data_IF_358107932734
#
_entry.id   IF_358107932734
#
_cell.length_a   1.000
_cell.length_b   1.000
_cell.length_c   1.000
_cell.angle_alpha   90.00
_cell.angle_beta   90.00
_cell.angle_gamma   90.00
#
_symmetry.space_group_name_H-M   'P 1'
#
loop_
_entity.id
_entity.type
_entity.pdbx_description
1 polymer ?
#
# COMPACT_ATOMS: atom_id res chain seq x y z
N UNK A 1 23.06 5.42 -12.58
CA UNK A 1 23.80 5.86 -11.57
C UNK A 1 23.82 4.76 -10.41
N UNK A 2 24.51 4.51 -9.60
CA UNK A 2 24.00 3.35 -8.33
C UNK A 2 23.60 4.26 -7.29
N UNK A 3 22.29 4.36 -6.94
CA UNK A 3 21.50 5.08 -6.53
C UNK A 3 20.61 3.90 -5.22
N UNK A 4 22.03 3.91 -4.48
CA UNK A 4 21.71 3.01 -3.07
C UNK A 4 20.71 4.19 -1.85
N UNK A 5 19.69 3.42 -1.76
CA UNK A 5 18.86 3.63 -0.78
C UNK A 5 19.37 5.19 -0.04
N UNK A 6 18.85 6.47 -0.23
CA UNK A 6 18.83 7.26 0.73
C UNK A 6 17.51 7.33 1.59
N UNK A 7 17.93 7.18 3.08
CA UNK A 7 17.18 6.70 4.26
C UNK A 7 16.31 8.13 4.09
N UNK A 8 16.62 8.94 3.84
CA UNK A 8 15.43 10.38 3.60
C UNK A 8 14.41 9.98 2.97
N UNK A 9 14.71 9.31 1.78
CA UNK A 9 13.68 9.31 0.74
C UNK A 9 12.70 8.39 1.36
N UNK A 10 13.36 7.28 1.75
CA UNK A 10 12.28 5.82 2.47
C UNK A 10 11.44 6.43 3.82
N UNK A 11 12.30 7.02 4.37
CA UNK A 11 11.52 7.60 5.90
C UNK A 11 10.23 8.64 5.48
N UNK A 12 10.42 9.44 4.19
CA UNK A 12 9.24 10.47 4.44
C UNK A 12 8.26 9.57 3.17
N UNK A 13 8.83 8.77 2.29
CA UNK A 13 7.61 7.77 2.37
C UNK A 13 7.02 6.87 2.62
N UNK A 14 7.17 6.12 3.94
CA UNK A 14 6.87 5.90 5.06
C UNK A 14 5.78 6.70 5.96
N UNK A 15 5.86 8.01 6.02
CA UNK A 15 5.68 9.03 6.65
C UNK A 15 4.52 9.41 5.99
N UNK A 16 3.92 9.92 4.90
CA UNK A 16 3.18 10.04 3.78
C UNK A 16 1.96 8.44 4.05
N UNK A 17 2.88 7.71 4.11
CA UNK A 17 1.71 6.50 3.85
C UNK A 17 1.47 6.36 4.98
N UNK A 18 2.00 6.61 6.32
CA UNK A 18 1.48 6.27 7.72
C UNK A 18 -0.04 7.71 7.84
N UNK A 19 0.54 8.61 7.38
CA UNK A 19 -0.67 9.63 7.45
C UNK A 19 -1.98 9.07 6.72
N UNK A 20 -1.51 9.19 5.60
CA UNK A 20 -2.52 8.46 4.63
C UNK A 20 -3.47 7.34 5.05
N UNK A 21 -2.42 6.16 5.34
CA UNK A 21 -3.54 5.34 5.78
C UNK A 21 -4.44 5.55 7.31
N UNK A 22 -3.61 6.14 8.05
CA UNK A 22 -4.33 6.99 9.61
C UNK A 22 -5.17 7.81 8.73
N UNK A 23 -5.68 8.67 7.79
CA UNK A 23 -6.60 9.92 7.06
C UNK A 23 -7.50 8.30 6.72
N UNK A 24 -7.44 6.79 6.04
CA UNK A 24 -8.11 6.32 5.74
C UNK A 24 -8.52 5.45 6.24
N UNK A 25 -8.46 5.40 7.70
CA UNK A 25 -8.64 4.73 8.82
C UNK A 25 -9.57 5.46 9.82
N UNK A 26 -9.37 6.88 9.30
CA UNK A 26 -11.04 7.64 9.95
C UNK A 26 -11.74 7.75 9.33
N UNK A 27 -12.33 7.74 8.10
CA UNK A 27 -12.84 7.21 7.52
C UNK A 27 -13.30 5.67 7.04
N UNK A 28 -12.83 5.26 7.69
CA UNK A 28 -13.36 3.96 7.42
C UNK A 28 -13.83 3.57 9.64
N UNK A 29 -13.76 4.20 9.97
CA UNK A 29 -14.11 4.21 11.15
C UNK A 29 -15.61 5.14 11.28
N UNK A 30 -16.09 5.55 10.62
CA UNK A 30 -17.49 6.64 10.27
C UNK A 30 -18.05 5.51 9.63
N UNK A 31 -17.39 4.93 8.59
CA UNK A 31 -17.91 3.76 7.73
C UNK A 31 -18.60 2.59 8.93
N UNK A 32 -17.65 2.33 10.09
CA UNK A 32 -17.75 1.00 10.65
C UNK A 32 -17.95 1.60 12.20
N UNK A 33 -19.06 1.93 12.36
CA UNK A 33 -19.44 2.52 13.54
C UNK A 33 -19.40 1.81 14.87
N UNK A 34 -19.44 0.39 14.96
CA UNK A 34 -19.35 -0.89 16.13
C UNK A 34 -17.58 -1.16 16.05
N UNK A 35 -16.65 -0.45 15.16
CA UNK A 35 -15.18 -1.13 15.07
C UNK A 35 -15.04 0.19 16.24
N UNK A 36 -14.34 -0.44 17.78
CA UNK A 36 -13.16 0.21 18.05
C UNK A 36 -11.80 0.53 18.22
N UNK A 37 -11.62 0.18 16.80
CA UNK A 37 -9.90 0.22 16.22
C UNK A 37 -9.32 1.71 16.15
N UNK A 38 -8.44 1.47 17.23
CA UNK A 38 -7.40 2.80 17.03
C UNK A 38 -6.80 3.08 15.88
N UNK A 39 -7.01 4.25 15.15
CA UNK A 39 -6.76 4.52 14.16
C UNK A 39 -4.96 5.01 13.87
N UNK A 40 -4.78 5.14 15.07
CA UNK A 40 -2.79 5.22 14.85
C UNK A 40 -2.19 3.65 14.57
N UNK A 41 -2.93 2.77 15.23
CA UNK A 41 -2.88 1.48 15.58
C UNK A 41 -3.56 0.48 13.74
N UNK A 42 -3.98 1.14 13.25
CA UNK A 42 -4.60 0.71 11.93
C UNK A 42 -3.63 1.34 11.07
N UNK A 43 -3.45 2.70 10.82
CA UNK A 43 -3.04 3.37 9.97
C UNK A 43 -1.12 2.80 10.03
N UNK A 44 -0.59 2.15 11.43
CA UNK A 44 1.26 1.73 11.36
C UNK A 44 0.95 0.41 10.86
N UNK A 45 -0.08 -0.58 11.56
CA UNK A 45 -0.42 -2.11 10.88
C UNK A 45 -0.28 -2.00 9.08
N UNK A 46 -1.25 -1.16 8.80
CA UNK A 46 -0.83 -1.03 7.22
C UNK A 46 0.37 -0.15 6.51
N UNK A 47 0.31 0.29 7.33
CA UNK A 47 2.16 0.86 6.66
C UNK A 47 3.16 -0.12 6.83
N UNK A 48 3.06 -1.07 7.91
CA UNK A 48 4.22 -1.97 7.99
C UNK A 48 4.18 -3.35 7.00
N UNK A 49 2.58 -3.60 6.90
CA UNK A 49 2.06 -4.87 5.91
C UNK A 49 2.78 -4.33 4.49
N UNK A 50 2.26 -2.80 4.39
CA UNK A 50 2.25 -2.35 2.83
C UNK A 50 4.04 -2.24 2.61
N UNK A 51 4.69 -1.71 4.01
CA UNK A 51 6.29 -2.41 3.46
C UNK A 51 6.91 -3.65 3.35
N UNK A 52 6.60 -4.52 3.96
CA UNK A 52 6.75 -5.77 3.74
C UNK A 52 6.18 -6.87 2.69
N UNK A 53 5.41 -6.27 2.47
CA UNK A 53 4.50 -6.67 1.21
C UNK A 53 5.14 -6.13 -0.42
N UNK A 54 5.30 -4.70 -0.28
CA UNK A 54 6.03 -4.21 -1.34
C UNK A 54 7.37 -4.70 -1.73
N UNK A 55 8.05 -5.20 -0.49
CA UNK A 55 9.57 -5.52 -0.61
C UNK A 55 9.83 -7.10 -0.85
N UNK A 56 8.73 -7.96 -0.29
CA UNK A 56 8.34 -9.00 -0.60
C UNK A 56 7.77 -9.12 -2.37
N UNK A 57 6.56 -8.35 -2.89
CA UNK A 57 6.41 -8.26 -4.27
C UNK A 57 7.56 -7.25 -5.08
N UNK A 58 7.98 -6.89 -5.07
CA UNK A 58 9.30 -6.21 -5.48
C UNK A 58 10.62 -7.14 -5.90
N UNK A 59 11.23 -7.77 -4.81
CA UNK A 59 11.86 -8.71 -4.82
C UNK A 59 11.12 -10.31 -5.60
N UNK A 60 10.37 -10.03 -5.72
CA UNK A 60 9.67 -11.10 -6.72
C UNK A 60 9.42 -11.12 -8.16
N UNK A 61 9.18 -9.74 -8.17
CA UNK A 61 9.01 -8.98 -9.45
C UNK A 61 10.59 -9.67 -10.10
N UNK A 62 11.49 -8.86 -9.38
CA UNK A 62 13.07 -8.80 -9.75
C UNK A 62 13.53 -9.89 -10.57
N UNK A 63 12.82 -11.09 -9.70
CA UNK A 63 13.25 -12.23 -10.09
C UNK A 63 12.78 -13.00 -11.16
N UNK A 64 11.30 -13.08 -11.43
CA UNK A 64 10.25 -13.41 -12.28
C UNK A 64 10.38 -11.90 -13.25
N UNK A 65 10.69 -11.19 -13.38
CA UNK A 65 10.83 -9.69 -14.97
C UNK A 65 11.68 -10.44 -15.77
N UNK A 66 13.18 -10.61 -15.01
CA UNK A 66 13.88 -11.38 -16.00
C UNK A 66 13.64 -12.72 -16.61
N UNK A 67 12.62 -13.75 -16.17
CA UNK A 67 12.05 -14.72 -17.24
C UNK A 67 11.32 -15.08 -17.65
N UNK A 68 10.46 -13.94 -17.84
CA UNK A 68 8.90 -14.41 -17.56
C UNK A 68 8.30 -12.95 -19.16
N UNK A 69 8.55 -11.64 -18.24
CA UNK A 69 8.29 -10.45 -18.64
C UNK A 69 9.58 -9.81 -20.11
N UNK A 70 9.51 -10.14 -21.36
CA UNK A 70 10.79 -9.68 -22.20
C UNK A 70 9.66 -8.47 -22.79
N UNK A 71 9.52 -7.40 -22.02
CA UNK A 71 8.71 -6.14 -22.46
C UNK A 71 9.23 -5.28 -22.08
N UNK A 72 9.20 -3.97 -23.24
CA UNK A 72 10.21 -2.87 -23.51
C UNK A 72 9.75 -2.05 -21.62
N UNK A 73 8.12 -2.05 -21.29
CA UNK A 73 8.49 -1.35 -20.00
C UNK A 73 7.59 -2.33 -19.40
N UNK A 74 8.42 -3.05 -18.07
CA UNK A 74 7.84 -3.59 -16.86
C UNK A 74 6.66 -2.89 -16.23
N UNK A 75 6.67 -1.79 -16.30
CA UNK A 75 6.09 -0.52 -14.81
C UNK A 75 4.68 -0.91 -15.13
N UNK A 76 3.82 -1.10 -15.68
CA UNK A 76 2.58 -1.20 -16.21
C UNK A 76 1.81 -2.69 -15.36
N UNK A 77 2.63 -3.87 -16.11
CA UNK A 77 2.46 -5.05 -15.42
C UNK A 77 2.46 -5.27 -13.80
N UNK A 78 3.50 -4.91 -13.42
CA UNK A 78 3.84 -4.78 -12.44
C UNK A 78 3.17 -3.96 -11.58
N UNK A 79 2.18 -2.68 -11.70
CA UNK A 79 1.39 -2.07 -11.30
C UNK A 79 0.09 -2.64 -11.29
N UNK A 80 -0.32 -3.13 -12.63
CA UNK A 80 -1.81 -4.22 -12.42
C UNK A 80 -1.64 -5.50 -11.48
N UNK A 81 -0.63 -6.17 -11.16
CA UNK A 81 0.20 -7.13 -10.22
C UNK A 81 -0.17 -6.89 -9.17
N UNK A 82 0.04 -5.85 -8.43
CA UNK A 82 -0.14 -5.00 -7.72
C UNK A 82 -1.19 -4.85 -6.53
N UNK A 83 -2.65 -5.15 -7.75
CA UNK A 83 -4.11 -4.41 -7.04
C UNK A 83 -4.01 -5.97 -6.32
N UNK A 84 -4.25 -6.79 -6.86
CA UNK A 84 -4.87 -8.06 -5.82
C UNK A 84 -4.29 -8.16 -4.67
N UNK A 85 -2.55 -8.02 -4.87
CA UNK A 85 -2.14 -7.89 -2.91
C UNK A 85 -2.67 -6.52 -2.07
N UNK A 86 -2.95 -5.39 -3.02
CA UNK A 86 -3.52 -4.18 -2.41
C UNK A 86 -5.14 -4.36 -1.66
N UNK A 87 -5.65 -5.36 -2.44
CA UNK A 87 -7.19 -5.78 -2.05
C UNK A 87 -7.09 -6.74 -1.31
N UNK A 88 -6.19 -7.91 -1.24
CA UNK A 88 -6.24 -8.71 -0.05
C UNK A 88 -5.25 -7.77 1.47
N UNK A 89 -4.68 -7.03 1.37
CA UNK A 89 -3.81 -6.18 2.13
C UNK A 89 -5.37 -5.56 3.41
N UNK A 90 -6.23 -4.81 2.15
CA UNK A 90 -6.76 -4.29 3.02
C UNK A 90 -8.27 -4.84 3.34
N UNK A 91 -8.51 -5.96 3.10
CA UNK A 91 -9.62 -7.01 3.17
C UNK A 91 -8.94 -7.70 4.50
N UNK A 92 -7.63 -8.05 4.80
CA UNK A 92 -6.91 -8.46 6.07
C UNK A 92 -7.24 -7.57 6.90
N UNK A 93 -6.68 -5.76 6.40
CA UNK A 93 -7.15 -4.76 7.86
C UNK A 93 -8.37 -4.81 8.42
N UNK A 94 -9.60 -5.07 7.26
CA UNK A 94 -10.95 -4.59 7.59
C UNK A 94 -10.98 -5.79 8.51
N UNK A 95 -10.94 -7.08 8.17
CA UNK A 95 -11.19 -8.24 9.30
C UNK A 95 -10.42 -8.45 10.26
N UNK A 96 -9.13 -7.33 10.41
CA UNK A 96 -8.82 -7.59 11.76
C UNK A 96 -9.04 -6.31 12.77
N UNK A 97 -9.48 -5.11 12.35
CA UNK A 97 -9.82 -4.23 13.29
C UNK A 97 -11.27 -3.54 13.10
N UNK A 98 -11.85 -4.16 11.74
CA UNK A 98 -13.35 -3.16 11.54
C UNK A 98 -14.64 -4.13 11.80
N UNK A 99 -14.23 -5.04 10.65
CA UNK A 99 -15.42 -6.33 10.93
C UNK A 99 -14.85 -7.82 10.91
N UNK A 100 -14.82 -8.20 11.70
CA UNK A 100 -14.07 -9.95 12.65
C UNK A 100 -15.14 -10.48 11.16
N UNK A 101 -14.70 -11.20 10.75
CA UNK A 101 -15.61 -12.15 9.97
C UNK A 101 -16.56 -11.97 8.59
N UNK A 102 -16.15 -10.60 8.23
CA UNK A 102 -16.69 -9.82 7.22
C UNK A 102 -18.19 -10.33 6.77
N UNK A 103 -19.08 -9.61 7.77
CA UNK A 103 -20.65 -10.21 7.66
C UNK A 103 -20.97 -9.60 6.99
N UNK A 104 -20.69 -8.34 5.89
CA UNK A 104 -20.93 -8.17 4.80
C UNK A 104 -20.03 -7.77 3.74
N UNK A 105 -19.46 -9.00 3.31
CA UNK A 105 -18.52 -9.32 2.27
C UNK A 105 -18.56 -7.96 0.76
N UNK A 106 -19.55 -7.49 0.67
CA UNK A 106 -20.18 -7.17 -0.32
C UNK A 106 -19.34 -5.49 -0.14
N UNK A 107 -19.74 -4.71 1.04
CA UNK A 107 -19.76 -3.62 1.63
C UNK A 107 -17.54 -3.70 2.04
N UNK A 108 -17.42 -5.10 2.64
CA UNK A 108 -15.61 -5.01 2.79
C UNK A 108 -15.03 -5.07 1.59
N UNK A 109 -15.57 -5.22 0.53
CA UNK A 109 -14.68 -5.31 -0.83
C UNK A 109 -14.86 -4.23 -1.41
N UNK A 110 -15.88 -3.27 -1.18
CA UNK A 110 -16.32 -2.10 -1.61
C UNK A 110 -15.34 -0.95 -1.39
N UNK A 111 -14.75 -1.31 0.38
CA UNK A 111 -14.45 -0.96 0.68
C UNK A 111 -12.69 -1.24 0.89
N UNK A 112 -12.43 -2.22 0.62
CA UNK A 112 -11.22 -2.55 0.17
C UNK A 112 -10.60 -2.28 -1.32
N UNK A 113 -11.52 -2.17 -2.26
CA UNK A 113 -11.52 -1.24 -3.45
C UNK A 113 -11.45 -0.17 -3.13
N UNK A 114 -11.72 0.54 -2.32
CA UNK A 114 -11.73 2.16 -2.37
C UNK A 114 -10.09 2.44 -1.56
N UNK A 115 -9.92 1.53 -0.58
CA UNK A 115 -8.48 1.44 0.64
C UNK A 115 -7.28 1.38 -0.99
N UNK A 116 -7.56 0.29 -1.40
CA UNK A 116 -6.56 0.52 -2.99
C UNK A 116 -6.36 1.35 -3.82
N UNK A 117 -7.46 2.03 -4.03
CA UNK A 117 -7.48 3.49 -4.61
C UNK A 117 -6.69 4.20 -4.19
N UNK A 118 -6.81 4.61 -2.90
CA UNK A 118 -6.46 5.89 -2.13
C UNK A 118 -4.87 4.92 -1.88
N UNK A 119 -4.72 3.59 -1.68
CA UNK A 119 -2.90 3.20 -1.81
C UNK A 119 -2.15 3.46 -3.20
N UNK A 120 -2.92 3.71 -3.92
CA UNK A 120 -2.33 4.30 -5.42
C UNK A 120 -1.78 5.17 -5.91
N UNK A 121 -2.71 5.89 -4.53
CA UNK A 121 -2.74 7.94 -5.18
C UNK A 121 -1.65 8.09 -3.82
N UNK A 122 -1.44 7.62 -3.15
CA UNK A 122 0.06 7.71 -2.39
C UNK A 122 0.85 7.10 -2.68
N UNK A 123 1.13 6.12 -3.52
CA UNK A 123 2.04 5.58 -4.30
C UNK A 123 2.31 6.65 -5.58
N UNK A 124 1.34 7.32 -5.95
CA UNK A 124 1.96 8.33 -6.97
C UNK A 124 2.46 9.72 -6.50
N UNK A 125 2.11 10.10 -5.15
CA UNK A 125 2.79 10.95 -4.51
C UNK A 125 4.21 10.81 -4.41
N UNK A 126 4.70 9.23 -3.62
CA UNK A 126 5.48 8.47 -3.55
C UNK A 126 6.42 8.72 -4.80
N UNK A 127 5.91 8.11 -6.07
CA UNK A 127 6.58 8.19 -7.17
C UNK A 127 7.18 9.95 -7.78
N UNK A 128 5.79 11.05 -7.59
CA UNK A 128 6.28 12.07 -7.59
C UNK A 128 7.62 13.10 -6.68
N UNK A 129 7.52 12.50 -5.31
CA UNK A 129 8.74 12.96 -4.39
C UNK A 129 9.73 12.33 -4.81
N UNK A 130 9.63 11.07 -5.54
CA UNK A 130 11.46 10.58 -5.80
C UNK A 130 11.65 11.05 -7.10
N UNK A 131 11.12 11.81 -7.80
CA UNK A 131 11.93 12.73 -8.97
C UNK A 131 11.91 14.68 -8.46
N UNK A 132 11.47 14.82 -7.00
CA UNK A 132 11.86 16.09 -6.35
C UNK A 132 12.64 16.01 -5.45
N UNK A 133 13.34 14.96 -4.57
CA UNK A 133 14.00 14.48 -3.42
C UNK A 133 14.83 13.69 -3.79
N UNK A 134 16.17 14.32 -4.01
CA UNK A 134 17.30 13.40 -4.22
C UNK A 134 17.51 12.39 -3.53
N UNK A 135 17.31 10.48 -3.94
CA UNK A 135 17.36 9.70 -4.02
C UNK A 135 16.24 8.88 -3.03
N UNK A 136 15.21 10.12 -3.64
CA UNK A 136 13.63 8.58 -3.39
C UNK A 136 13.61 7.68 -4.08
N UNK A 137 13.49 6.72 -2.93
CA UNK A 137 13.03 5.28 -3.95
C UNK A 137 11.18 5.16 -3.54
N UNK A 138 10.88 4.50 -4.60
CA UNK A 138 9.39 4.00 -4.30
C UNK A 138 9.49 2.30 -4.03
N UNK A 139 8.86 2.12 -2.92
CA UNK A 139 9.11 0.80 -2.22
C UNK A 139 7.05 0.69 -2.34
N UNK A 140 6.93 -0.22 -2.78
CA UNK A 140 5.11 -0.46 -3.27
C UNK A 140 4.30 -0.82 -2.17
#
# INVERSE_FOLDING_TARGET
MPMGPAPLGFAYFVGVKFVGYTAAAYVLRKAYPDARASLAKVGGTRTVIGIAAGLAYGALWLLLSSRVFRTEDPTVPYLLGLLPVRIGEWLWLLHLFFDRGLKNRGKAFKSAAAGAGWSYCLDAIGIGSALVIPGGIWVC
#
